data_IF_176856846103
#
_entry.id   IF_176856846103
#
_cell.length_a   1.000
_cell.length_b   1.000
_cell.length_c   1.000
_cell.angle_alpha   90.00
_cell.angle_beta   90.00
_cell.angle_gamma   90.00
#
_symmetry.space_group_name_H-M   'P 1'
#
loop_
_entity.id
_entity.type
_entity.pdbx_description
1 polymer ?
#
# COMPACT_ATOMS: atom_id res chain seq x y z
N UNK A 1 -0.48 -44.54 -7.46
CA UNK A 1 -0.69 -43.03 -8.55
C UNK A 1 1.02 -42.92 -8.58
N UNK A 2 1.63 -42.05 -9.86
CA UNK A 2 3.30 -41.66 -9.63
C UNK A 2 3.50 -40.84 -8.61
N UNK A 3 4.44 -41.18 -7.53
CA UNK A 3 4.86 -40.02 -6.47
C UNK A 3 4.98 -38.56 -7.33
N UNK A 4 5.74 -38.17 -8.60
CA UNK A 4 5.30 -37.28 -9.68
C UNK A 4 4.70 -36.57 -9.84
N UNK A 5 3.49 -37.54 -9.27
CA UNK A 5 1.88 -36.69 -9.97
C UNK A 5 1.59 -35.52 -8.55
N UNK A 6 2.13 -36.71 -7.09
CA UNK A 6 1.98 -36.03 -6.02
C UNK A 6 2.80 -34.39 -5.65
N UNK A 7 3.89 -34.81 -6.08
CA UNK A 7 4.82 -33.97 -6.28
C UNK A 7 4.56 -32.34 -6.59
N UNK A 8 3.95 -32.42 -7.91
CA UNK A 8 3.90 -31.93 -8.91
C UNK A 8 2.43 -30.73 -8.29
N UNK A 9 1.51 -31.58 -8.08
CA UNK A 9 0.65 -31.03 -6.89
C UNK A 9 0.87 -30.10 -5.87
N UNK A 10 1.64 -31.01 -5.38
CA UNK A 10 1.94 -30.25 -3.94
C UNK A 10 2.73 -28.64 -3.84
N UNK A 11 3.41 -28.77 -5.12
CA UNK A 11 4.13 -27.96 -5.59
C UNK A 11 3.31 -26.70 -6.41
N UNK A 12 2.38 -26.79 -6.78
CA UNK A 12 1.31 -26.13 -7.58
C UNK A 12 0.66 -25.34 -6.05
N UNK A 13 0.53 -26.56 -5.63
CA UNK A 13 -0.80 -25.64 -4.33
C UNK A 13 0.69 -24.74 -3.54
N UNK A 14 1.65 -24.99 -3.18
CA UNK A 14 2.17 -24.85 -2.45
C UNK A 14 2.60 -22.65 -2.94
N UNK A 15 2.89 -22.92 -4.35
CA UNK A 15 2.90 -21.81 -5.33
C UNK A 15 1.74 -20.71 -5.03
N UNK A 16 0.84 -21.47 -5.12
CA UNK A 16 -0.58 -20.76 -4.68
C UNK A 16 -0.56 -19.95 -3.67
N UNK A 17 -0.49 -20.76 -2.99
CA UNK A 17 -0.50 -20.28 -1.56
C UNK A 17 0.61 -18.95 -1.12
N UNK A 18 1.39 -19.42 -1.47
CA UNK A 18 2.81 -18.21 -1.98
C UNK A 18 1.91 -16.48 -2.44
N UNK A 19 1.33 -17.01 -3.46
CA UNK A 19 1.14 -15.92 -4.18
C UNK A 19 -0.09 -15.73 -3.22
N UNK A 20 -0.74 -15.92 -2.33
CA UNK A 20 -2.18 -15.26 -1.98
C UNK A 20 -1.66 -14.29 -0.82
N UNK A 21 -0.34 -15.17 -0.36
CA UNK A 21 0.16 -14.51 1.17
C UNK A 21 1.00 -13.10 0.74
N UNK A 22 1.17 -12.83 -0.13
CA UNK A 22 2.25 -12.06 -0.45
C UNK A 22 1.49 -10.64 -0.97
N UNK A 23 0.38 -10.57 -0.81
CA UNK A 23 -0.54 -9.12 -0.78
C UNK A 23 0.46 -7.90 -0.18
N UNK A 24 0.45 -6.76 -0.74
CA UNK A 24 1.59 -5.76 0.02
C UNK A 24 0.86 -4.98 0.48
N UNK A 25 0.95 -5.02 2.20
CA UNK A 25 0.40 -4.19 3.07
C UNK A 25 -0.64 -3.01 2.36
N UNK A 26 -1.59 -2.80 2.71
CA UNK A 26 -2.82 -1.65 2.32
C UNK A 26 -1.78 -0.19 2.61
N UNK A 27 -1.13 0.36 2.21
CA UNK A 27 -0.34 1.91 2.83
C UNK A 27 -1.81 3.09 3.38
N UNK A 28 -1.51 3.05 4.31
CA UNK A 28 -2.24 3.81 5.32
C UNK A 28 -3.70 4.52 4.67
N UNK A 29 -4.60 4.12 4.85
CA UNK A 29 -5.79 4.89 4.50
C UNK A 29 -6.05 6.30 4.46
N UNK A 30 -4.93 7.13 5.35
CA UNK A 30 -4.99 8.28 5.71
C UNK A 30 -4.89 9.16 4.30
N UNK A 31 -6.00 9.72 3.91
CA UNK A 31 -5.73 10.64 2.66
C UNK A 31 -4.44 11.70 2.71
N UNK A 32 -3.73 11.32 1.81
CA UNK A 32 -2.59 12.46 1.65
C UNK A 32 -2.58 13.92 2.17
N UNK A 33 -1.90 14.95 3.11
CA UNK A 33 -2.26 16.10 3.29
C UNK A 33 -2.84 16.68 2.35
N UNK A 34 -3.43 17.35 1.73
CA UNK A 34 -4.12 18.55 1.19
C UNK A 34 -3.39 19.60 1.25
N UNK A 35 -2.03 19.51 0.23
CA UNK A 35 -1.20 20.98 -0.16
C UNK A 35 -1.92 22.01 -0.93
N UNK A 36 -2.16 22.94 -0.06
CA UNK A 36 -2.76 24.21 -1.13
C UNK A 36 -2.44 24.63 -2.57
N UNK A 37 -3.21 24.67 -3.53
CA UNK A 37 -3.05 24.86 -4.94
C UNK A 37 -1.89 26.10 -4.82
N UNK A 38 -1.47 26.06 -6.40
CA UNK A 38 0.12 27.23 -5.86
C UNK A 38 -0.85 28.37 -6.13
N UNK A 39 -1.91 28.75 -6.58
CA UNK A 39 -2.62 29.76 -6.42
C UNK A 39 -3.26 30.37 -5.07
N UNK A 40 -3.86 29.36 -4.32
CA UNK A 40 -3.42 29.68 -2.62
C UNK A 40 -2.36 30.04 -2.43
N UNK A 41 -1.10 29.49 -2.37
CA UNK A 41 0.01 29.54 -2.06
C UNK A 41 0.26 31.32 -2.05
N UNK A 42 -0.10 31.27 -3.76
CA UNK A 42 0.51 32.99 -4.29
C UNK A 42 -0.26 33.91 -3.15
N UNK A 43 -1.50 33.86 -2.94
CA UNK A 43 -2.72 34.62 -2.29
C UNK A 43 -2.10 34.94 -0.91
N UNK A 44 -1.46 33.52 -0.12
CA UNK A 44 -1.61 33.71 1.31
C UNK A 44 0.05 33.52 1.45
N UNK A 45 1.11 33.79 0.22
CA UNK A 45 2.20 34.15 0.65
C UNK A 45 2.81 33.28 1.65
N UNK A 46 3.26 32.91 2.52
CA UNK A 46 3.62 32.21 3.55
C UNK A 46 2.43 31.13 4.55
N UNK A 47 2.65 29.83 3.91
CA UNK A 47 0.93 29.24 4.93
C UNK A 47 1.74 29.63 6.72
N UNK A 48 0.09 29.51 7.15
CA UNK A 48 0.23 29.76 8.75
C UNK A 48 0.76 28.42 9.37
N UNK A 49 1.85 28.31 10.40
CA UNK A 49 2.31 27.53 10.99
C UNK A 49 1.66 26.52 11.28
N UNK A 50 1.83 25.07 11.08
CA UNK A 50 0.78 23.96 11.54
C UNK A 50 0.54 24.16 13.42
N UNK A 51 -0.48 24.24 13.49
CA UNK A 51 -0.70 24.54 14.43
C UNK A 51 -0.99 23.17 15.38
N UNK A 52 -1.03 23.41 17.17
CA UNK A 52 -0.17 21.90 17.87
C UNK A 52 -1.72 20.93 17.83
N UNK A 53 -0.97 19.55 17.62
CA UNK A 53 -1.17 18.51 17.32
C UNK A 53 -1.19 18.35 18.99
N UNK A 54 -2.85 17.89 19.50
CA UNK A 54 -2.98 17.79 21.11
C UNK A 54 -3.85 16.49 20.68
#
# INVERSE_FOLDING_TARGET
>A
MPPVIHLGLAGLVMLFVAACATAPAATDPTPPPRRPDAKTQLEYGNPPPPGPRY
#
